data_IF_598261399398
#
_entry.id   IF_598261399398
#
_cell.length_a   1.000
_cell.length_b   1.000
_cell.length_c   1.000
_cell.angle_alpha   90.00
_cell.angle_beta   90.00
_cell.angle_gamma   90.00
#
_symmetry.space_group_name_H-M   'P 1'
#
loop_
_entity.id
_entity.type
_entity.pdbx_description
1 polymer ?
#
# COMPACT_ATOMS: atom_id res chain seq x y z
N UNK A 1 -22.52 25.77 -43.63
CA UNK A 1 -23.22 26.76 -42.74
C UNK A 1 -24.10 25.08 -41.73
N UNK A 2 -24.03 24.76 -40.70
CA UNK A 2 -25.01 24.07 -40.15
C UNK A 2 -23.94 23.49 -39.04
N UNK A 3 -24.43 24.20 -37.56
CA UNK A 3 -23.97 24.24 -36.27
C UNK A 3 -24.73 23.17 -35.87
N UNK A 4 -24.41 22.22 -35.04
CA UNK A 4 -25.40 21.79 -33.89
C UNK A 4 -23.93 21.89 -32.59
N UNK A 5 -23.98 21.87 -31.44
CA UNK A 5 -23.21 21.77 -30.06
C UNK A 5 -23.05 20.36 -29.38
N UNK A 6 -22.18 19.91 -29.13
CA UNK A 6 -22.18 18.31 -28.44
C UNK A 6 -21.99 19.09 -26.81
N UNK A 7 -22.99 19.47 -26.22
CA UNK A 7 -23.04 19.37 -24.71
C UNK A 7 -22.92 18.29 -24.10
N UNK A 8 -21.53 18.45 -22.74
CA UNK A 8 -21.43 17.54 -21.94
C UNK A 8 -19.90 16.53 -22.33
N UNK A 9 -18.99 16.61 -21.18
CA UNK A 9 -19.09 16.21 -20.40
C UNK A 9 -17.99 17.17 -19.20
N UNK A 10 -17.96 18.28 -18.94
CA UNK A 10 -16.85 18.91 -17.54
C UNK A 10 -17.05 18.05 -16.74
N UNK A 11 -15.06 17.52 -16.46
CA UNK A 11 -15.23 16.98 -15.81
C UNK A 11 -15.64 17.19 -14.15
N UNK A 12 -16.47 15.32 -13.63
CA UNK A 12 -16.26 15.65 -11.93
C UNK A 12 -15.74 15.43 -11.81
N UNK A 13 -14.81 16.89 -11.26
CA UNK A 13 -14.46 16.82 -9.97
C UNK A 13 -14.41 15.49 -8.99
N UNK A 14 -13.16 14.31 -9.09
CA UNK A 14 -13.70 13.40 -7.82
C UNK A 14 -13.50 14.00 -6.50
N UNK A 15 -14.34 14.89 -5.99
CA UNK A 15 -14.30 15.38 -4.30
C UNK A 15 -13.85 14.30 -3.77
N UNK A 16 -12.64 14.55 -3.35
CA UNK A 16 -11.70 14.06 -2.54
C UNK A 16 -11.99 14.16 -0.71
N UNK A 17 -13.16 13.55 -0.33
CA UNK A 17 -13.59 13.80 1.09
C UNK A 17 -13.83 11.84 1.30
N UNK A 18 -12.35 11.33 1.51
CA UNK A 18 -12.83 10.56 2.81
C UNK A 18 -11.68 10.49 3.95
N UNK A 19 -12.14 10.99 5.24
CA UNK A 19 -11.50 11.20 6.16
C UNK A 19 -10.52 10.03 6.63
N UNK A 20 -9.39 9.88 5.91
CA UNK A 20 -8.73 8.92 6.90
C UNK A 20 -7.60 9.55 7.01
N UNK A 21 -6.67 9.79 8.07
CA UNK A 21 -5.05 10.78 7.51
C UNK A 21 -4.04 9.39 6.66
N UNK A 22 -3.42 10.04 5.57
CA UNK A 22 -2.39 9.19 5.08
C UNK A 22 -1.56 8.53 5.97
N UNK A 23 -1.36 6.97 5.66
CA UNK A 23 -0.81 6.02 6.65
C UNK A 23 1.19 6.57 6.76
N UNK A 24 0.86 6.26 7.77
CA UNK A 24 2.18 7.22 8.11
C UNK A 24 3.54 6.09 7.77
N UNK A 25 4.44 7.18 7.10
CA UNK A 25 5.50 6.60 6.64
C UNK A 25 6.96 6.39 7.78
N UNK A 26 6.63 6.85 8.98
CA UNK A 26 7.51 6.70 10.04
C UNK A 26 6.82 4.96 10.51
N UNK A 27 5.44 4.94 10.69
CA UNK A 27 5.47 3.67 10.84
C UNK A 27 5.68 2.55 9.88
N UNK A 28 5.59 2.74 8.99
CA UNK A 28 5.88 1.73 7.49
C UNK A 28 7.58 1.39 7.57
N UNK A 29 8.26 2.45 7.81
CA UNK A 29 9.63 2.01 8.73
C UNK A 29 10.24 1.47 9.63
N UNK A 30 9.10 1.45 10.71
CA UNK A 30 9.17 1.10 12.13
C UNK A 30 8.34 -0.39 11.51
N UNK A 31 8.08 -0.60 10.62
CA UNK A 31 7.19 -1.89 10.73
C UNK A 31 8.34 -2.48 9.46
N UNK A 32 9.06 -2.17 8.91
CA UNK A 32 10.31 -2.81 8.07
C UNK A 32 11.21 -3.27 8.45
N UNK A 33 11.81 -2.36 9.59
CA UNK A 33 12.69 -2.78 11.03
C UNK A 33 12.42 -3.98 11.35
N UNK A 34 11.11 -3.85 11.78
CA UNK A 34 10.71 -5.74 12.50
C UNK A 34 10.85 -6.34 11.69
N UNK A 35 10.28 -5.95 10.51
CA UNK A 35 10.19 -7.06 9.55
C UNK A 35 11.57 -8.02 9.36
N UNK A 36 12.49 -6.51 8.78
CA UNK A 36 14.12 -6.96 8.69
C UNK A 36 14.53 -8.23 9.89
N UNK A 37 14.20 -7.66 11.41
CA UNK A 37 14.87 -8.77 12.48
C UNK A 37 14.13 -10.23 12.36
N UNK A 38 12.98 -10.33 12.43
CA UNK A 38 12.23 -11.36 11.92
C UNK A 38 12.51 -12.39 11.21
N UNK A 39 12.71 -11.28 9.91
CA UNK A 39 12.70 -12.20 8.77
C UNK A 39 14.22 -12.94 8.60
N UNK A 40 15.12 -11.62 8.58
CA UNK A 40 16.71 -12.61 8.90
C UNK A 40 16.75 -13.35 10.10
N UNK A 41 16.00 -12.82 11.04
CA UNK A 41 16.59 -13.78 12.55
C UNK A 41 16.04 -15.62 12.21
N UNK A 42 14.82 -15.58 11.65
CA UNK A 42 13.85 -16.90 11.30
C UNK A 42 14.38 -18.07 10.06
N UNK A 43 14.54 -16.60 8.79
CA UNK A 43 14.62 -17.53 7.41
C UNK A 43 15.82 -17.09 6.69
N UNK A 44 16.73 -15.83 7.05
CA UNK A 44 18.12 -15.71 6.06
C UNK A 44 17.84 -15.53 4.58
N UNK A 45 16.56 -14.64 4.72
CA UNK A 45 15.96 -14.43 3.39
C UNK A 45 17.09 -14.02 1.90
N UNK A 46 17.46 -14.85 1.00
CA UNK A 46 18.03 -13.94 -0.18
C UNK A 46 17.10 -13.27 -1.07
N UNK A 47 17.49 -12.10 -1.06
CA UNK A 47 17.24 -11.03 -1.96
C UNK A 47 17.88 -10.68 -3.09
N UNK A 48 17.51 -10.54 -4.28
CA UNK A 48 17.81 -10.50 -5.78
C UNK A 48 17.59 -9.24 -6.08
N UNK A 49 17.78 -8.69 -6.95
CA UNK A 49 17.50 -7.19 -7.65
C UNK A 49 16.98 -6.18 -7.10
N UNK A 50 17.58 -6.07 -5.24
CA UNK A 50 17.10 -4.92 -4.13
C UNK A 50 17.84 -3.44 -5.31
N UNK A 51 18.61 -3.31 -5.73
CA UNK A 51 19.52 -2.51 -6.63
C UNK A 51 18.24 -1.78 -7.76
N UNK A 52 17.18 -2.72 -8.31
CA UNK A 52 16.54 -1.79 -8.92
C UNK A 52 15.06 -1.44 -8.26
N UNK A 53 15.17 -1.33 -7.22
CA UNK A 53 14.13 -0.06 -6.33
C UNK A 53 14.53 1.06 -6.49
N UNK A 54 13.79 1.83 -7.31
CA UNK A 54 13.83 3.34 -6.95
C UNK A 54 14.60 3.83 -5.43
N UNK A 55 15.46 4.66 -5.49
CA UNK A 55 16.01 5.10 -4.34
C UNK A 55 14.61 6.16 -3.47
N UNK A 56 13.78 6.60 -4.28
CA UNK A 56 13.21 7.65 -3.86
C UNK A 56 11.94 7.98 -5.39
N UNK A 57 10.95 8.10 -4.88
CA UNK A 57 9.76 8.81 -5.53
C UNK A 57 8.40 7.25 -5.48
N UNK A 58 7.08 7.69 -5.89
CA UNK A 58 6.40 6.80 -6.14
C UNK A 58 6.36 4.81 -6.79
N UNK A 59 6.43 3.62 -6.07
CA UNK A 59 6.51 3.18 -6.64
C UNK A 59 5.47 1.83 -6.11
N UNK A 60 5.38 0.69 -7.27
CA UNK A 60 4.40 0.06 -6.84
C UNK A 60 4.95 -1.20 -6.99
N UNK A 61 4.82 -1.82 -5.99
CA UNK A 61 5.58 -3.35 -5.49
C UNK A 61 4.20 -4.65 -5.54
N UNK A 62 4.39 -5.17 -7.12
CA UNK A 62 3.85 -6.15 -7.40
C UNK A 62 4.29 -7.56 -7.13
N UNK A 63 3.10 -8.04 -6.08
CA UNK A 63 3.83 -9.75 -5.80
C UNK A 63 2.81 -10.85 -5.51
N UNK A 64 3.49 -11.89 -6.10
CA UNK A 64 2.54 -12.75 -6.20
C UNK A 64 2.41 -13.40 -4.47
N UNK A 65 1.03 -14.27 -4.35
CA UNK A 65 0.64 -14.37 -3.24
C UNK A 65 0.58 -15.88 -2.92
N UNK A 66 1.23 -16.52 -2.30
CA UNK A 66 1.43 -18.08 -1.85
C UNK A 66 0.71 -18.13 -0.80
N UNK A 67 1.52 -17.26 0.37
CA UNK A 67 1.18 -18.14 1.72
C UNK A 67 0.88 -16.40 2.39
N UNK A 68 0.28 -16.94 3.91
CA UNK A 68 -0.14 -15.41 4.43
C UNK A 68 1.23 -14.66 4.94
N UNK A 69 2.24 -15.86 5.41
CA UNK A 69 3.59 -15.22 5.63
C UNK A 69 4.67 -13.86 4.46
N UNK A 70 4.17 -14.02 3.06
CA UNK A 70 4.07 -13.40 1.78
C UNK A 70 4.26 -12.00 2.30
N UNK A 71 3.36 -10.84 2.91
CA UNK A 71 2.88 -10.05 3.33
C UNK A 71 4.30 -8.92 4.35
N UNK A 72 4.55 -9.24 5.35
CA UNK A 72 5.34 -9.39 6.30
C UNK A 72 7.39 -10.09 5.77
N UNK A 73 6.85 -11.27 4.75
CA UNK A 73 8.49 -11.45 4.14
C UNK A 73 8.59 -10.27 3.38
N UNK A 74 7.93 -10.07 2.23
CA UNK A 74 8.15 -8.76 1.46
C UNK A 74 8.42 -7.30 2.21
N UNK A 75 7.78 -7.27 3.21
CA UNK A 75 8.07 -5.99 4.29
C UNK A 75 9.13 -5.62 4.88
N UNK A 76 9.51 -7.07 5.46
CA UNK A 76 10.93 -7.18 6.02
C UNK A 76 12.35 -7.29 4.64
N UNK A 77 12.17 -7.33 3.67
CA UNK A 77 13.03 -7.68 2.51
C UNK A 77 13.01 -6.35 2.25
N UNK A 78 12.28 -5.45 1.76
CA UNK A 78 12.44 -4.67 0.95
C UNK A 78 13.13 -3.59 1.08
N UNK A 79 13.80 -2.80 0.63
CA UNK A 79 15.11 -1.54 0.61
C UNK A 79 14.11 -0.70 1.33
N UNK A 80 12.75 -0.05 1.14
CA UNK A 80 11.90 1.10 1.14
C UNK A 80 10.87 0.52 1.93
N UNK A 81 10.78 1.35 3.11
CA UNK A 81 9.23 1.00 3.69
C UNK A 81 7.83 1.12 2.93
N UNK A 82 7.07 -0.38 2.66
CA UNK A 82 5.95 -0.37 2.49
C UNK A 82 4.65 -0.70 2.52
N UNK A 83 3.82 0.32 2.32
CA UNK A 83 2.26 0.17 2.56
C UNK A 83 1.47 -0.89 2.06
N UNK A 84 1.04 -2.26 1.93
CA UNK A 84 0.17 -3.02 1.52
C UNK A 84 -1.25 -2.69 1.71
N UNK A 85 -2.05 -3.12 0.65
CA UNK A 85 -3.95 -3.46 0.83
C UNK A 85 -3.87 -4.72 1.35
N UNK A 86 -4.62 -4.59 2.40
CA UNK A 86 -4.64 -5.72 3.57
C UNK A 86 -6.20 -5.73 3.50
N UNK A 87 -6.76 -7.09 3.34
CA UNK A 87 -8.48 -7.70 3.66
C UNK A 87 -8.35 -6.82 5.03
N UNK A 88 -9.56 -6.33 5.00
CA UNK A 88 -10.05 -5.87 6.45
C UNK A 88 -10.34 -6.67 7.09
N UNK A 89 -10.53 -8.42 6.97
CA UNK A 89 -10.61 -9.31 7.85
C UNK A 89 -9.71 -9.93 8.70
N UNK A 90 -8.51 -9.09 7.90
CA UNK A 90 -6.81 -9.32 8.86
C UNK A 90 -6.54 -8.70 10.02
N UNK A 91 -7.68 -7.56 9.97
CA UNK A 91 -7.92 -6.47 11.18
C UNK A 91 -8.44 -6.82 12.05
N UNK A 92 -8.20 -7.93 12.75
CA UNK A 92 -8.73 -8.39 14.15
C UNK A 92 -8.17 -8.40 15.41
N UNK A 93 -8.69 -8.09 16.69
CA UNK A 93 -8.26 -7.85 17.94
C UNK A 93 -7.13 -7.25 17.93
N UNK A 94 -5.52 -7.80 18.60
CA UNK A 94 -4.03 -6.78 18.61
C UNK A 94 -3.89 -6.48 17.34
N UNK A 95 -4.35 -7.06 16.07
CA UNK A 95 -3.41 -7.09 14.72
C UNK A 95 -3.68 -5.93 14.13
N UNK A 96 -5.04 -5.42 14.41
CA UNK A 96 -6.17 -4.43 13.73
C UNK A 96 -4.81 -2.77 14.61
N UNK A 97 -4.84 -2.35 15.28
CA UNK A 97 -3.81 -1.59 16.29
C UNK A 97 -2.22 -1.56 15.28
N UNK A 98 -1.91 -2.64 15.45
CA UNK A 98 -0.68 -3.17 14.87
C UNK A 98 -0.58 -2.94 13.46
N UNK A 99 -1.75 -3.65 12.54
CA UNK A 99 -1.16 -3.23 11.26
C UNK A 99 -1.60 -1.71 10.68
N UNK A 100 -2.43 -0.58 11.07
CA UNK A 100 -2.18 0.84 11.41
C UNK A 100 -1.69 1.43 11.49
N UNK A 101 -0.95 0.72 12.72
CA UNK A 101 0.71 1.75 13.15
C UNK A 101 1.54 1.83 12.51
N UNK A 102 1.55 0.29 11.71
CA UNK A 102 2.93 -0.28 10.70
C UNK A 102 2.51 0.86 9.25
N UNK A 103 1.40 1.40 8.90
CA UNK A 103 1.51 1.95 8.17
C UNK A 103 0.43 0.92 7.15
N UNK A 104 -0.31 -0.39 7.27
CA UNK A 104 -0.88 -0.86 6.00
C UNK A 104 -2.07 0.00 5.91
N UNK A 105 -2.92 -0.85 4.92
CA UNK A 105 -4.28 -0.02 4.67
C UNK A 105 -5.11 -1.46 4.62
N UNK A 106 -6.41 -0.95 5.15
CA UNK A 106 -7.25 -2.09 5.04
C UNK A 106 -7.91 -2.01 3.92
N UNK A 107 -8.74 -2.68 3.04
CA UNK A 107 -9.36 -2.76 2.04
C UNK A 107 -10.43 -3.77 2.18
N UNK A 108 -11.64 -3.14 1.76
CA UNK A 108 -13.10 -3.97 1.56
C UNK A 108 -13.03 -4.50 0.14
N UNK A 109 -12.77 -5.76 -0.42
CA UNK A 109 -12.57 -6.26 -1.50
C UNK A 109 -14.42 -6.86 -1.53
N UNK A 110 -15.49 -6.75 -0.93
CA UNK A 110 -16.93 -7.03 -1.39
C UNK A 110 -17.25 -6.05 -2.14
N UNK A 111 -16.70 -4.58 -2.45
CA UNK A 111 -17.25 -3.37 -2.43
C UNK A 111 -16.08 -2.39 -3.35
N UNK A 112 -16.80 -1.72 -3.85
CA UNK A 112 -15.57 -0.91 -4.82
C UNK A 112 -15.55 0.17 -3.78
N UNK A 113 -13.98 -0.38 -2.81
CA UNK A 113 -13.34 0.50 -1.65
C UNK A 113 -12.94 1.92 -2.15
N UNK A 114 -13.61 3.11 -2.57
CA UNK A 114 -12.92 4.39 -3.01
C UNK A 114 -12.26 4.57 -1.84
N UNK A 115 -12.13 4.11 -0.53
CA UNK A 115 -11.29 4.88 0.57
C UNK A 115 -10.11 4.28 0.14
N UNK A 116 -9.78 2.99 0.44
CA UNK A 116 -8.55 2.19 0.44
C UNK A 116 -7.86 3.11 -1.09
N UNK A 117 -8.79 2.78 -2.42
CA UNK A 117 -8.34 3.31 -3.80
C UNK A 117 -7.55 5.07 -3.57
N UNK A 118 -7.83 5.82 -2.93
CA UNK A 118 -7.54 7.19 -2.36
C UNK A 118 -6.24 7.12 -1.32
N UNK A 119 -6.32 6.27 -0.26
CA UNK A 119 -5.47 6.06 0.37
C UNK A 119 -3.92 5.85 -0.39
N UNK A 120 -4.35 4.67 -0.85
CA UNK A 120 -3.47 3.39 -2.25
C UNK A 120 -2.54 4.93 -2.87
N UNK A 121 -3.49 5.85 -3.87
CA UNK A 121 -2.87 6.86 -4.42
C UNK A 121 -1.96 8.15 -3.55
N UNK A 122 -2.66 8.11 -2.23
CA UNK A 122 -1.91 9.03 -1.31
C UNK A 122 -0.59 8.84 -1.18
N UNK A 123 -0.47 7.55 -0.60
CA UNK A 123 0.71 7.08 -0.89
C UNK A 123 1.69 6.65 -1.55
N UNK A 124 1.35 7.10 -2.90
CA UNK A 124 1.73 7.37 -4.22
C UNK A 124 2.31 8.63 -4.46
N UNK A 125 1.21 9.50 -4.40
CA UNK A 125 1.51 10.74 -4.49
C UNK A 125 2.83 11.79 -3.36
N UNK A 126 2.47 10.89 -2.12
CA UNK A 126 3.80 11.22 -1.26
C UNK A 126 5.07 10.72 -1.45
N UNK A 127 5.34 9.68 -2.55
CA UNK A 127 6.49 9.28 -2.87
C UNK A 127 7.18 7.73 -2.15
N UNK A 128 5.98 7.19 -1.49
CA UNK A 128 5.77 6.29 -0.92
C UNK A 128 5.76 4.74 -1.50
N UNK A 129 5.73 3.88 -0.88
CA UNK A 129 5.99 2.43 -1.93
C UNK A 129 4.74 2.09 -1.75
N UNK A 130 3.77 1.56 -2.54
CA UNK A 130 2.70 0.46 -2.53
C UNK A 130 2.65 -1.08 -2.75
N UNK A 131 2.20 -1.75 -1.78
CA UNK A 131 2.27 -2.90 -2.16
C UNK A 131 1.05 -3.57 -2.60
N UNK A 132 1.10 -4.95 -3.73
CA UNK A 132 -0.52 -5.54 -4.50
C UNK A 132 0.27 -6.80 -4.08
N UNK A 133 -1.34 -7.66 -3.75
CA UNK A 133 -0.89 -8.98 -4.03
C UNK A 133 -2.33 -8.92 -5.23
N UNK A 134 -1.92 -9.37 -6.45
CA UNK A 134 -2.98 -9.33 -7.67
C UNK A 134 -3.74 -10.73 -7.72
#
# INVERSE_FOLDING_TARGET
MCRHPRRGEAGREVSADSSGAAPSLKGAEVGRRIGVGLMYGLWKPRVLGAWRMPASGPAILAVNHSHNIDGPMVMGVSPRPTHFLIKKEAFIGPLDPFLTAIGQLKVDRSVADRGAITQALDVLKAGGVLGIFP
#
